data_IF_581354025263
#
_entry.id   IF_581354025263
#
_cell.length_a   1.000
_cell.length_b   1.000
_cell.length_c   1.000
_cell.angle_alpha   90.00
_cell.angle_beta   90.00
_cell.angle_gamma   90.00
#
_symmetry.space_group_name_H-M   'P 1'
#
loop_
_entity.id
_entity.type
_entity.pdbx_description
1 polymer ?
#
# COMPACT_ATOMS: atom_id res chain seq x y z
N UNK A 1 -6.35 18.04 6.06
CA UNK A 1 -6.12 17.62 6.30
C UNK A 1 -5.85 16.59 6.46
N UNK A 2 -6.05 16.41 6.83
CA UNK A 2 -5.89 15.81 7.19
C UNK A 2 -5.08 15.15 7.36
N UNK A 3 -4.60 15.30 7.79
CA UNK A 3 -4.09 14.82 8.05
C UNK A 3 -4.05 13.42 8.50
N UNK A 4 -4.01 13.03 8.21
CA UNK A 4 -3.35 10.95 8.36
C UNK A 4 -2.90 10.88 9.57
N UNK A 5 -3.14 10.33 10.12
CA UNK A 5 -2.06 9.93 11.30
C UNK A 5 -1.48 8.74 11.12
N UNK A 6 -0.19 8.78 11.03
CA UNK A 6 0.76 7.79 10.86
C UNK A 6 0.92 7.26 9.41
N UNK A 7 -0.13 8.38 8.06
CA UNK A 7 0.12 7.65 6.96
C UNK A 7 -0.40 6.81 6.44
N UNK A 8 -1.61 6.82 5.46
CA UNK A 8 -1.93 5.74 5.12
C UNK A 8 -2.73 6.16 3.50
N UNK A 9 -2.45 5.23 3.02
CA UNK A 9 -2.85 5.09 1.23
C UNK A 9 -3.78 3.89 1.13
N UNK A 10 -4.88 3.99 0.51
CA UNK A 10 -5.48 3.21 -0.36
C UNK A 10 -4.73 2.69 -1.50
N UNK A 11 -4.27 1.41 -1.50
CA UNK A 11 -3.72 0.82 -2.73
C UNK A 11 -4.74 0.45 -3.59
N UNK A 12 -4.96 -0.29 -3.12
CA UNK A 12 -6.59 -1.15 -4.46
C UNK A 12 -7.55 -1.55 -3.40
N UNK A 13 -9.51 -1.49 -3.57
CA UNK A 13 -10.24 -2.02 -3.39
C UNK A 13 -11.32 -2.62 -4.43
N UNK A 14 -11.17 -3.86 -4.02
CA UNK A 14 -11.57 -5.06 -4.81
C UNK A 14 -13.22 -4.58 -4.86
N UNK A 15 -13.69 -5.53 -6.11
CA UNK A 15 -15.25 -5.30 -5.99
C UNK A 15 -16.48 -6.22 -4.92
N UNK A 16 -15.65 -6.97 -4.50
CA UNK A 16 -16.08 -7.40 -3.33
C UNK A 16 -15.89 -6.87 -1.86
N UNK A 17 -14.97 -5.80 -1.58
CA UNK A 17 -14.85 -5.11 -0.90
C UNK A 17 -14.02 -5.55 0.50
N UNK A 18 -13.37 -6.18 -0.08
CA UNK A 18 -11.69 -6.11 0.21
C UNK A 18 -10.45 -5.19 0.06
N UNK A 19 -9.90 -4.55 0.86
CA UNK A 19 -8.81 -3.10 0.67
C UNK A 19 -7.69 -3.65 0.95
N UNK A 20 -6.71 -2.96 -0.22
CA UNK A 20 -5.62 -3.11 0.82
C UNK A 20 -4.94 -1.29 0.63
N UNK A 21 -3.67 -1.75 1.84
CA UNK A 21 -3.71 0.05 1.88
C UNK A 21 -2.32 -0.26 2.69
N UNK A 22 -1.30 1.02 1.95
CA UNK A 22 -0.38 1.37 2.38
C UNK A 22 -0.40 1.93 3.31
N UNK A 23 0.62 1.35 4.04
CA UNK A 23 0.43 2.37 6.05
C UNK A 23 1.57 2.33 6.77
N UNK A 24 2.14 3.34 7.90
CA UNK A 24 3.38 3.62 8.41
C UNK A 24 3.22 3.67 9.42
N UNK A 25 3.77 2.97 10.66
CA UNK A 25 3.83 2.67 11.76
C UNK A 25 4.18 4.18 12.32
N UNK A 26 3.96 4.72 13.14
CA UNK A 26 3.95 6.59 13.36
C UNK A 26 5.35 6.09 14.68
N UNK A 27 4.77 4.56 15.28
CA UNK A 27 6.14 4.89 16.25
C UNK A 27 7.34 4.07 15.62
N UNK A 28 7.47 3.71 14.71
CA UNK A 28 8.58 2.47 14.27
C UNK A 28 9.02 3.52 13.13
N UNK A 29 8.18 4.49 12.29
CA UNK A 29 8.29 4.28 10.99
C UNK A 29 7.88 3.14 9.82
N UNK A 30 8.32 2.32 10.97
CA UNK A 30 7.73 0.71 9.45
C UNK A 30 6.61 1.34 8.10
N UNK A 31 7.17 0.47 7.46
CA UNK A 31 5.57 0.71 6.20
C UNK A 31 5.58 -1.21 6.33
N UNK A 32 3.59 -0.99 5.69
CA UNK A 32 3.48 -1.90 5.58
C UNK A 32 2.24 -2.17 4.74
N UNK A 33 2.17 -3.34 4.27
CA UNK A 33 0.58 -3.38 3.26
C UNK A 33 -0.46 -3.83 4.71
N UNK A 34 -1.65 -3.68 4.70
CA UNK A 34 -2.84 -4.03 5.51
C UNK A 34 -3.76 -4.12 4.03
N UNK A 35 -4.23 -5.78 4.45
CA UNK A 35 -5.23 -6.41 3.74
C UNK A 35 -5.88 -6.52 4.92
N UNK A 36 -7.35 -6.03 4.58
CA UNK A 36 -8.68 -5.59 5.43
C UNK A 36 -9.72 -6.53 4.53
N UNK A 37 -9.95 -7.30 4.96
CA UNK A 37 -11.13 -8.94 3.81
C UNK A 37 -12.45 -8.17 4.14
N UNK A 38 -13.58 -8.11 3.15
CA UNK A 38 -14.32 -7.81 3.60
C UNK A 38 -15.17 -8.33 4.83
N UNK A 39 -16.18 -7.90 5.46
CA UNK A 39 -17.12 -8.30 6.11
C UNK A 39 -17.66 -10.06 6.56
N UNK A 40 -18.15 -10.20 4.60
CA UNK A 40 -18.72 -11.42 4.41
C UNK A 40 -17.67 -12.82 4.78
N UNK A 41 -16.47 -11.90 4.63
CA UNK A 41 -15.22 -13.14 4.75
C UNK A 41 -14.37 -12.91 6.32
N UNK A 42 -14.98 -12.40 7.14
CA UNK A 42 -14.84 -12.37 8.44
C UNK A 42 -14.14 -10.63 9.18
N UNK A 43 -13.95 -10.27 7.58
CA UNK A 43 -13.03 -8.61 8.31
C UNK A 43 -12.13 -8.34 8.56
N UNK A 44 -11.16 -9.72 8.59
CA UNK A 44 -9.98 -9.66 8.99
C UNK A 44 -8.77 -8.33 8.45
N UNK A 45 -8.01 -8.34 9.50
CA UNK A 45 -6.96 -7.46 8.92
C UNK A 45 -5.88 -8.43 9.14
N UNK A 46 -4.79 -8.15 8.05
CA UNK A 46 -3.54 -8.85 7.82
C UNK A 46 -2.43 -8.03 7.24
N UNK A 47 -1.10 -7.89 7.98
CA UNK A 47 -1.09 -6.68 7.96
C UNK A 47 0.86 -7.48 7.31
N UNK A 48 1.36 -7.33 6.31
CA UNK A 48 2.32 -7.92 5.61
C UNK A 48 3.19 -6.66 5.19
N UNK A 49 4.64 -7.36 5.98
CA UNK A 49 5.58 -6.17 5.48
C UNK A 49 5.79 -6.04 3.92
N UNK A 50 6.54 -4.46 3.75
CA UNK A 50 6.27 -3.93 2.14
C UNK A 50 7.24 -4.65 1.68
N UNK A 51 8.24 -5.21 2.12
CA UNK A 51 9.33 -6.24 1.41
C UNK A 51 9.10 -7.24 1.35
N UNK A 52 8.39 -7.98 1.97
CA UNK A 52 7.95 -9.38 1.90
C UNK A 52 6.43 -9.15 0.58
N UNK A 53 5.99 -8.51 0.91
CA UNK A 53 4.79 -8.28 -0.04
C UNK A 53 5.41 -7.76 -2.01
N UNK A 54 6.60 -7.01 -1.64
CA UNK A 54 7.10 -7.00 -3.35
C UNK A 54 7.53 -8.32 -3.30
N UNK A 55 8.03 -8.98 -2.93
CA UNK A 55 9.01 -9.95 -3.22
C UNK A 55 8.31 -10.99 -3.63
N UNK A 56 6.83 -10.99 -3.22
CA UNK A 56 6.28 -12.02 -3.35
C UNK A 56 5.57 -12.69 -4.92
N UNK A 57 6.20 -11.56 -5.63
CA UNK A 57 6.67 -11.98 -7.59
C UNK A 57 4.80 -12.04 -7.98
N UNK A 58 3.78 -11.49 -6.93
CA UNK A 58 2.46 -12.25 -7.97
C UNK A 58 1.99 -10.38 -8.29
N UNK A 59 0.82 -10.57 -9.59
CA UNK A 59 0.88 -9.71 -10.18
C UNK A 59 -0.75 -9.40 -10.17
N UNK A 60 -1.10 -9.50 -8.95
CA UNK A 60 -2.72 -8.83 -8.26
C UNK A 60 -2.49 -7.53 -8.60
N UNK A 61 -3.84 -7.12 -8.88
CA UNK A 61 -3.99 -5.42 -8.87
C UNK A 61 -3.52 -4.71 -7.88
N UNK A 62 -3.19 -5.42 -6.30
CA UNK A 62 -3.45 -4.00 -5.17
C UNK A 62 -2.02 -4.55 -5.31
N UNK A 63 -0.84 -5.15 -6.37
CA UNK A 63 0.58 -5.03 -6.19
C UNK A 63 0.96 -4.23 -7.14
N UNK A 64 -0.19 -4.49 -8.40
CA UNK A 64 0.64 -3.64 -9.27
C UNK A 64 0.31 -2.22 -9.20
N UNK A 65 -0.66 -1.79 -8.60
CA UNK A 65 -1.17 -0.56 -7.44
C UNK A 65 0.49 0.11 -6.60
N UNK A 66 0.71 -0.69 -6.19
CA UNK A 66 2.04 -0.38 -5.42
C UNK A 66 3.28 -0.30 -5.99
N UNK A 67 3.27 -0.89 -6.95
CA UNK A 67 4.57 -0.93 -8.17
C UNK A 67 3.91 0.36 -8.53
N UNK A 68 3.02 0.76 -9.09
CA UNK A 68 2.84 2.07 -10.44
C UNK A 68 3.05 3.14 -9.02
N UNK A 69 2.49 3.73 -7.91
CA UNK A 69 3.16 4.52 -6.84
C UNK A 69 4.77 4.33 -6.94
N UNK A 70 5.25 3.05 -6.66
CA UNK A 70 6.47 3.87 -6.52
C UNK A 70 7.04 4.06 -7.71
N UNK A 71 6.67 3.47 -9.02
CA UNK A 71 7.35 4.27 -10.37
C UNK A 71 7.07 5.79 -10.33
N UNK A 72 5.87 6.13 -9.91
CA UNK A 72 5.81 7.70 -9.40
C UNK A 72 6.64 8.56 -9.36
N UNK A 73 6.41 7.87 -7.44
CA UNK A 73 7.47 8.69 -7.23
C UNK A 73 8.66 8.66 -7.69
N UNK A 74 9.62 7.30 -8.43
CA UNK A 74 10.96 7.63 -8.83
C UNK A 74 10.84 8.50 -10.25
N UNK A 75 10.33 8.67 -10.92
CA UNK A 75 9.85 9.25 -11.80
C UNK A 75 9.92 10.73 -11.65
N UNK A 76 9.27 10.98 -10.65
CA UNK A 76 8.82 12.72 -9.94
C UNK A 76 10.10 12.85 -9.38
N UNK A 77 11.52 12.00 -8.52
CA UNK A 77 12.71 12.29 -8.27
C UNK A 77 13.56 12.31 -9.33
N UNK A 78 13.06 11.53 -10.35
CA UNK A 78 14.26 12.02 -11.47
C UNK A 78 13.80 13.13 -12.06
N UNK A 79 12.68 13.47 -12.61
CA UNK A 79 12.48 14.29 -13.14
C UNK A 79 12.81 15.83 -12.71
N UNK A 80 12.72 15.77 -11.24
CA UNK A 80 13.40 17.18 -10.40
C UNK A 80 14.91 17.28 -10.28
N UNK A 81 15.29 15.95 -10.55
CA UNK A 81 17.15 16.01 -10.78
C UNK A 81 17.61 16.57 -11.88
N UNK A 82 16.79 16.48 -13.33
CA UNK A 82 17.20 17.20 -14.38
C UNK A 82 17.15 18.15 -14.49
N UNK A 83 16.44 19.05 -13.58
CA UNK A 83 16.16 20.67 -13.74
C UNK A 83 17.30 21.35 -12.79
#
# INVERSE_FOLDING_TARGET
>A
MKTTLGGQRELYSSPNGDRWLLRRDPASGDVFVRHEANVPSGGKRTDIDIGEFLSSGQRNPEHQALLRLIGTLVENKLHSARN
#
